data_IF_622447824327
#
_entry.id   IF_622447824327
#
_cell.length_a   1.000
_cell.length_b   1.000
_cell.length_c   1.000
_cell.angle_alpha   90.00
_cell.angle_beta   90.00
_cell.angle_gamma   90.00
#
_symmetry.space_group_name_H-M   'P 1'
#
loop_
_entity.id
_entity.type
_entity.pdbx_description
1 polymer ?
#
# COMPACT_ATOMS: atom_id res chain seq x y z
N UNK A 1 -9.59 -11.27 63.23
CA UNK A 1 -10.56 -9.93 62.44
C UNK A 1 -10.25 -9.25 61.72
N UNK A 2 -11.03 -9.23 60.42
CA UNK A 2 -11.81 -8.73 59.68
C UNK A 2 -11.29 -6.90 59.01
N UNK A 3 -11.32 -7.30 57.22
CA UNK A 3 -12.50 -7.22 56.87
C UNK A 3 -11.99 -6.94 55.30
N UNK A 4 -12.27 -7.73 54.27
CA UNK A 4 -12.90 -7.40 52.91
C UNK A 4 -13.24 -6.01 52.66
N UNK A 5 -12.26 -5.78 51.33
CA UNK A 5 -12.93 -4.43 50.40
C UNK A 5 -12.63 -4.83 49.25
N UNK A 6 -13.80 -5.35 48.21
CA UNK A 6 -13.71 -5.38 47.13
C UNK A 6 -13.74 -3.67 46.27
N UNK A 7 -13.22 -3.29 45.56
CA UNK A 7 -13.82 -2.19 44.66
C UNK A 7 -13.75 -2.34 43.08
N UNK A 8 -14.87 -2.94 42.31
CA UNK A 8 -15.02 -2.90 40.93
C UNK A 8 -15.28 -2.01 40.31
N UNK A 9 -14.28 -2.04 38.97
CA UNK A 9 -15.40 -1.09 38.04
C UNK A 9 -15.30 0.46 37.48
N UNK A 10 -14.79 0.72 36.55
CA UNK A 10 -14.54 1.82 35.50
C UNK A 10 -14.14 1.91 34.32
N UNK A 11 -15.49 1.34 33.39
CA UNK A 11 -15.12 1.36 32.40
C UNK A 11 -15.63 2.55 31.60
N UNK A 12 -14.93 3.22 31.11
CA UNK A 12 -14.89 4.79 30.37
C UNK A 12 -15.40 4.58 29.52
N UNK A 13 -16.50 4.31 28.54
CA UNK A 13 -17.24 4.47 27.84
C UNK A 13 -17.03 5.89 27.01
N UNK A 14 -16.48 5.91 25.67
CA UNK A 14 -16.43 7.00 24.63
C UNK A 14 -17.66 7.24 24.21
N UNK A 15 -18.44 8.28 24.65
CA UNK A 15 -19.59 9.01 24.46
C UNK A 15 -19.34 9.33 22.83
N UNK A 16 -19.57 8.86 21.66
CA UNK A 16 -19.44 9.44 20.44
C UNK A 16 -20.35 10.27 20.23
N UNK A 17 -20.44 12.07 20.13
CA UNK A 17 -21.70 12.77 20.06
C UNK A 17 -22.25 12.85 19.24
N UNK A 18 -22.35 12.10 17.74
CA UNK A 18 -22.95 12.14 16.51
C UNK A 18 -24.08 11.21 16.19
N UNK A 19 -24.53 10.48 17.50
CA UNK A 19 -25.78 9.53 17.05
C UNK A 19 -26.53 10.15 17.91
N UNK A 20 -27.73 10.51 16.96
CA UNK A 20 -28.78 11.56 17.41
C UNK A 20 -29.80 10.34 17.24
N UNK A 21 -30.73 10.21 18.00
CA UNK A 21 -31.94 9.19 18.23
C UNK A 21 -32.83 9.22 17.27
N UNK A 22 -33.58 7.98 16.19
CA UNK A 22 -34.60 8.06 15.80
C UNK A 22 -35.63 9.12 16.11
N UNK A 23 -36.52 9.74 16.03
CA UNK A 23 -37.86 9.80 16.49
C UNK A 23 -38.67 8.56 16.95
N UNK A 24 -39.51 8.08 18.11
CA UNK A 24 -39.96 7.16 18.30
C UNK A 24 -41.82 8.25 18.35
N UNK A 25 -42.43 7.47 17.34
CA UNK A 25 -43.79 8.11 17.24
C UNK A 25 -44.76 6.99 18.13
N UNK A 26 -45.30 7.64 19.24
CA UNK A 26 -46.17 6.39 20.04
C UNK A 26 -47.83 6.71 19.16
N UNK A 27 -48.62 5.72 19.05
CA UNK A 27 -49.41 5.63 18.57
C UNK A 27 -50.67 6.68 18.88
N UNK A 28 -51.76 7.51 18.59
CA UNK A 28 -52.67 7.84 18.75
C UNK A 28 -53.71 7.28 18.96
N UNK A 29 -54.54 7.92 20.36
CA UNK A 29 -55.79 7.07 21.14
C UNK A 29 -56.81 7.33 19.96
N UNK A 30 -57.86 6.43 19.79
CA UNK A 30 -58.77 6.76 19.10
C UNK A 30 -60.44 6.83 19.95
N UNK A 31 -60.71 8.46 19.58
CA UNK A 31 -62.08 8.85 20.75
C UNK A 31 -63.02 8.40 19.97
N UNK A 32 -64.25 7.76 20.04
CA UNK A 32 -65.47 7.30 19.54
C UNK A 32 -66.05 9.00 19.27
N UNK A 33 -66.98 8.59 18.24
CA UNK A 33 -67.69 9.39 17.78
C UNK A 33 -69.29 8.62 17.40
N UNK A 34 -70.49 8.97 18.31
CA UNK A 34 -71.83 8.31 18.06
C UNK A 34 -72.26 8.76 16.76
N UNK A 35 -73.30 7.18 16.58
CA UNK A 35 -73.93 6.98 15.15
C UNK A 35 -75.35 7.74 15.01
N UNK A 36 -75.31 8.59 13.49
CA UNK A 36 -76.83 8.36 13.63
C UNK A 36 -76.91 8.90 11.93
N UNK A 37 -77.18 8.19 11.12
CA UNK A 37 -78.43 7.88 10.03
C UNK A 37 -78.65 9.37 9.32
N UNK A 38 -78.03 8.82 7.94
CA UNK A 38 -79.16 9.21 6.95
C UNK A 38 -78.96 8.22 5.65
N UNK A 39 -80.13 7.41 4.66
CA UNK A 39 -79.95 6.64 3.59
C UNK A 39 -79.87 7.66 2.49
N UNK A 40 -78.56 7.09 1.87
CA UNK A 40 -78.33 7.61 0.44
C UNK A 40 -78.33 6.14 -0.22
N UNK A 41 -78.67 5.86 -0.97
CA UNK A 41 -79.00 4.88 -2.36
C UNK A 41 -77.80 4.73 -3.07
N UNK A 42 -77.24 3.62 -3.16
CA UNK A 42 -76.20 3.11 -3.84
C UNK A 42 -76.28 3.18 -5.14
N UNK A 43 -75.85 3.95 -5.91
CA UNK A 43 -75.93 3.70 -7.77
C UNK A 43 -75.08 2.61 -8.24
N UNK A 44 -76.62 2.00 -9.19
CA UNK A 44 -76.35 1.15 -9.86
C UNK A 44 -74.62 0.78 -10.24
N UNK A 45 -74.48 -0.58 -10.54
CA UNK A 45 -72.96 -0.84 -10.98
C UNK A 45 -72.73 -0.89 -12.31
N UNK A 46 -72.06 -0.22 -12.83
CA UNK A 46 -71.34 0.25 -14.17
C UNK A 46 -70.55 -0.72 -14.47
N UNK A 47 -70.68 -1.39 -15.91
CA UNK A 47 -69.31 -1.94 -15.83
C UNK A 47 -67.77 -1.72 -16.64
N UNK A 48 -67.20 -1.52 -15.83
CA UNK A 48 -65.88 -1.79 -15.98
C UNK A 48 -65.10 -2.13 -16.69
N UNK A 49 -65.34 -2.22 -18.14
CA UNK A 49 -64.54 -2.70 -19.33
C UNK A 49 -62.80 -2.03 -19.02
N UNK A 50 -61.91 -2.85 -18.52
CA UNK A 50 -60.77 -2.75 -18.53
C UNK A 50 -60.27 -2.72 -19.73
N UNK A 51 -59.37 -1.60 -20.33
CA UNK A 51 -58.87 -1.48 -21.48
C UNK A 51 -57.67 -2.24 -21.35
N UNK A 52 -57.27 -3.52 -22.23
CA UNK A 52 -55.82 -3.75 -22.18
C UNK A 52 -54.10 -3.09 -22.00
N UNK A 53 -53.50 -3.40 -21.62
CA UNK A 53 -52.64 -2.39 -21.22
C UNK A 53 -51.34 -2.32 -22.70
N UNK A 54 -50.92 -1.84 -22.82
CA UNK A 54 -50.15 -1.14 -24.28
C UNK A 54 -48.67 -1.78 -23.71
N UNK A 55 -48.31 -2.96 -23.56
CA UNK A 55 -46.98 -3.16 -23.76
C UNK A 55 -46.02 -3.17 -24.57
N UNK A 56 -45.23 -1.41 -23.98
CA UNK A 56 -44.28 -1.07 -24.36
C UNK A 56 -42.94 -1.78 -24.23
N UNK A 57 -42.31 -3.00 -25.24
CA UNK A 57 -40.95 -3.37 -24.84
C UNK A 57 -39.99 -2.40 -24.91
N UNK A 58 -39.45 -2.43 -23.76
CA UNK A 58 -38.30 -1.38 -24.17
C UNK A 58 -36.89 -2.35 -24.36
N UNK A 59 -36.62 -2.16 -25.69
CA UNK A 59 -35.17 -2.79 -26.39
C UNK A 59 -33.96 -2.09 -25.62
N UNK A 60 -33.25 -3.07 -24.36
CA UNK A 60 -32.29 -2.83 -23.72
C UNK A 60 -30.86 -2.62 -25.05
N UNK A 61 -30.45 -1.50 -25.21
CA UNK A 61 -29.18 -1.45 -26.53
C UNK A 61 -28.37 -1.67 -25.03
N UNK A 62 -27.87 -3.29 -25.36
CA UNK A 62 -26.48 -3.01 -24.32
C UNK A 62 -24.96 -2.94 -25.40
N UNK A 63 -24.71 -1.68 -25.05
CA UNK A 63 -23.42 -0.92 -25.79
C UNK A 63 -22.16 -1.78 -25.50
N UNK A 64 -21.93 -2.65 -26.19
CA UNK A 64 -20.44 -3.72 -26.05
C UNK A 64 -19.84 -2.68 -26.16
N UNK A 65 -18.74 -2.18 -25.10
CA UNK A 65 -17.38 -1.07 -25.22
C UNK A 65 -16.89 -2.85 -25.51
N UNK A 66 -16.38 -2.76 -26.85
CA UNK A 66 -14.80 -4.00 -26.77
C UNK A 66 -13.68 -2.70 -26.65
N UNK A 67 -13.28 -3.29 -25.19
CA UNK A 67 -11.67 -2.81 -25.05
C UNK A 67 -10.58 -3.61 -26.13
N UNK A 68 -10.34 -2.64 -26.80
CA UNK A 68 -9.25 -3.18 -27.94
C UNK A 68 -8.00 -3.12 -26.93
N UNK A 69 -7.49 -4.34 -27.01
CA UNK A 69 -6.13 -4.74 -26.41
C UNK A 69 -5.38 -5.54 -26.96
N UNK A 70 -4.59 -3.73 -27.09
CA UNK A 70 -4.00 -3.78 -27.62
C UNK A 70 -2.10 -4.04 -27.04
N UNK A 71 -1.78 -5.36 -27.64
CA UNK A 71 -0.60 -6.48 -27.29
C UNK A 71 0.53 -5.66 -27.56
N UNK A 72 1.20 -4.81 -26.19
CA UNK A 72 2.43 -4.14 -26.30
C UNK A 72 3.51 -5.31 -26.22
N UNK A 73 4.40 -5.20 -27.45
CA UNK A 73 5.49 -5.78 -27.14
C UNK A 73 6.47 -5.62 -26.06
N UNK A 74 6.57 -6.28 -25.59
CA UNK A 74 7.82 -6.26 -24.05
C UNK A 74 8.81 -6.37 -24.85
N UNK A 75 9.90 -5.05 -24.63
CA UNK A 75 10.86 -5.52 -25.25
C UNK A 75 12.07 -6.85 -25.19
N UNK A 76 12.01 -7.71 -25.75
CA UNK A 76 12.77 -8.88 -25.92
C UNK A 76 13.69 -9.01 -25.10
N UNK A 77 14.74 -8.05 -24.61
CA UNK A 77 15.87 -7.72 -23.87
C UNK A 77 15.51 -6.74 -22.34
N UNK A 78 14.62 -7.01 -22.15
CA UNK A 78 14.37 -6.49 -20.34
C UNK A 78 13.70 -7.67 -19.58
N UNK A 79 14.15 -7.28 -18.54
CA UNK A 79 13.47 -8.35 -17.69
C UNK A 79 12.06 -8.28 -17.37
N UNK A 80 11.47 -8.74 -16.87
CA UNK A 80 9.92 -8.89 -15.80
C UNK A 80 10.11 -9.40 -14.95
N UNK A 81 10.07 -7.81 -14.27
CA UNK A 81 10.12 -8.28 -12.19
C UNK A 81 8.79 -7.63 -11.95
N UNK A 82 8.53 -8.70 -10.86
CA UNK A 82 7.23 -8.57 -10.30
C UNK A 82 7.42 -7.26 -9.60
N UNK A 83 6.13 -6.96 -8.37
CA UNK A 83 6.32 -6.51 -7.19
C UNK A 83 7.45 -5.94 -6.13
N UNK A 84 7.87 -7.05 -6.04
CA UNK A 84 8.82 -7.53 -5.17
C UNK A 84 9.78 -8.56 -5.54
N UNK A 85 10.92 -8.61 -5.54
CA UNK A 85 11.81 -9.10 -5.93
C UNK A 85 13.23 -9.19 -4.64
N UNK A 86 13.56 -10.06 -5.18
CA UNK A 86 15.46 -10.20 -3.98
C UNK A 86 16.07 -10.18 -4.52
N UNK A 87 17.12 -9.40 -3.93
CA UNK A 87 18.18 -8.19 -4.92
C UNK A 87 19.34 -8.46 -3.76
N UNK A 88 20.52 -9.15 -3.88
CA UNK A 88 21.64 -9.11 -3.93
C UNK A 88 22.62 -7.77 -4.03
N UNK A 89 23.26 -7.41 -2.90
CA UNK A 89 24.18 -6.01 -2.89
C UNK A 89 25.55 -6.08 -2.72
N UNK A 90 26.38 -5.28 -3.68
CA UNK A 90 27.81 -5.18 -3.02
C UNK A 90 28.13 -3.88 -2.78
N UNK A 91 28.69 -3.67 -2.11
CA UNK A 91 29.76 -4.61 -1.08
C UNK A 91 28.29 -4.98 -0.10
N UNK A 92 28.85 -6.58 0.84
CA UNK A 92 28.38 -6.91 1.53
C UNK A 92 27.94 -8.66 1.20
N UNK A 93 27.75 -8.37 0.32
CA UNK A 93 27.13 -10.09 -0.07
C UNK A 93 26.04 -10.77 0.27
N UNK A 94 25.54 -10.26 0.47
CA UNK A 94 23.66 -9.89 1.09
C UNK A 94 22.31 -10.10 0.36
N UNK A 95 21.76 -10.65 0.72
CA UNK A 95 20.34 -10.47 0.03
C UNK A 95 19.42 -9.73 0.33
N UNK A 96 18.77 -9.22 -0.26
CA UNK A 96 17.73 -8.08 0.47
C UNK A 96 16.14 -8.83 0.09
N UNK A 97 14.92 -8.75 0.13
CA UNK A 97 13.57 -8.57 -0.55
C UNK A 97 13.74 -7.36 -0.54
N UNK A 98 13.07 -6.72 -1.95
CA UNK A 98 12.77 -5.05 -2.39
C UNK A 98 11.34 -4.66 -2.95
N UNK A 99 10.98 -4.20 -3.04
CA UNK A 99 9.72 -3.51 -3.29
C UNK A 99 10.64 -2.74 -4.63
N UNK A 100 9.63 -3.04 -5.93
CA UNK A 100 10.05 -2.67 -7.06
C UNK A 100 8.60 -0.71 -7.22
N UNK A 101 9.81 -0.22 -7.34
CA UNK A 101 8.79 1.18 -7.31
C UNK A 101 8.87 2.14 -8.57
N UNK A 102 8.39 2.09 -9.48
CA UNK A 102 8.39 3.07 -11.05
C UNK A 102 7.63 4.32 -10.78
N UNK A 103 7.53 5.14 -9.27
CA UNK A 103 7.15 6.20 -8.96
C UNK A 103 8.39 6.93 -8.54
N UNK A 104 9.57 6.06 -7.73
CA UNK A 104 10.50 6.60 -7.37
C UNK A 104 11.56 6.84 -8.38
N UNK A 105 12.40 8.07 -8.28
CA UNK A 105 13.98 8.07 -9.04
C UNK A 105 14.61 7.49 -8.86
N UNK A 106 15.32 7.22 -7.66
CA UNK A 106 16.08 6.97 -7.05
C UNK A 106 16.20 5.98 -6.22
N UNK A 107 16.22 4.69 -6.23
CA UNK A 107 16.41 3.62 -5.20
C UNK A 107 16.69 3.81 -3.58
N UNK A 108 16.44 3.81 -2.49
CA UNK A 108 16.30 3.94 -1.78
C UNK A 108 16.48 2.49 -0.16
N UNK A 109 17.39 2.40 0.42
CA UNK A 109 18.27 1.66 1.38
C UNK A 109 17.32 1.83 2.61
N UNK A 110 16.78 1.17 3.83
CA UNK A 110 16.76 1.32 5.25
C UNK A 110 17.80 0.63 5.90
N UNK A 111 18.87 1.48 6.07
CA UNK A 111 19.94 1.34 6.63
C UNK A 111 20.02 1.51 8.66
N UNK A 112 20.32 0.23 9.17
CA UNK A 112 20.18 0.96 10.86
C UNK A 112 21.43 1.29 11.22
N UNK A 113 21.95 1.93 12.34
CA UNK A 113 22.70 2.49 12.66
C UNK A 113 23.69 3.35 11.93
N UNK A 114 23.06 4.00 10.97
CA UNK A 114 23.57 4.97 9.91
C UNK A 114 24.43 6.23 10.74
N UNK A 115 25.51 5.74 10.78
CA UNK A 115 26.98 6.96 11.28
C UNK A 115 27.86 7.37 10.42
N UNK A 116 27.36 8.66 10.11
CA UNK A 116 28.84 9.17 9.27
C UNK A 116 29.83 9.26 9.50
N UNK A 117 31.22 9.01 9.12
CA UNK A 117 32.59 9.45 9.47
C UNK A 117 33.42 9.70 8.73
N UNK A 118 34.56 10.43 8.92
CA UNK A 118 35.50 11.02 7.76
C UNK A 118 36.70 9.68 7.76
N UNK A 119 37.14 9.61 6.50
CA UNK A 119 37.87 8.54 6.55
C UNK A 119 39.39 9.20 5.32
N UNK A 120 40.53 9.75 5.06
CA UNK A 120 41.33 9.96 4.27
C UNK A 120 40.47 11.72 3.86
N UNK A 121 39.95 12.34 4.63
CA UNK A 121 39.83 13.31 4.23
C UNK A 121 38.38 13.61 3.31
N UNK A 122 37.62 12.30 3.54
CA UNK A 122 36.76 12.09 3.29
C UNK A 122 35.35 11.42 3.75
N UNK A 123 34.24 11.75 3.29
CA UNK A 123 32.74 11.66 4.13
C UNK A 123 32.69 10.57 3.51
N UNK A 124 32.73 9.90 4.92
CA UNK A 124 31.92 8.02 4.77
C UNK A 124 30.67 7.55 5.55
N UNK A 125 30.32 6.75 5.26
CA UNK A 125 28.74 6.15 6.22
C UNK A 125 29.22 4.76 6.26
N UNK A 126 29.19 4.16 7.50
CA UNK A 126 28.79 3.20 8.01
C UNK A 126 27.24 2.78 8.40
N UNK A 127 26.79 1.86 8.03
CA UNK A 127 25.73 1.08 8.22
C UNK A 127 25.41 0.09 8.66
N UNK A 128 24.55 -0.59 8.90
CA UNK A 128 24.32 -1.93 9.25
C UNK A 128 22.79 -2.82 8.55
N UNK A 129 22.79 -3.91 7.85
CA UNK A 129 21.64 -4.43 7.36
C UNK A 129 22.03 -5.77 7.99
N UNK A 130 20.37 -6.18 7.78
CA UNK A 130 19.80 -7.72 8.09
C UNK A 130 19.27 -8.71 6.65
N UNK A 131 20.24 -10.08 6.39
CA UNK A 131 19.75 -10.55 5.23
C UNK A 131 18.38 -10.96 5.79
N UNK A 132 17.41 -11.06 4.12
CA UNK A 132 16.55 -11.41 4.19
C UNK A 132 15.65 -12.84 4.99
N UNK A 133 16.86 -13.98 4.47
CA UNK A 133 17.22 -15.06 5.17
C UNK A 133 17.58 -15.57 6.31
N UNK A 134 17.70 -13.93 7.45
CA UNK A 134 18.54 -13.78 8.62
C UNK A 134 17.45 -14.62 9.37
N UNK A 135 18.06 -15.55 10.25
CA UNK A 135 16.66 -15.89 11.72
C UNK A 135 16.77 -14.96 12.86
N UNK A 136 15.73 -15.07 14.14
CA UNK A 136 16.18 -14.23 15.42
C UNK A 136 17.65 -14.26 16.12
N UNK A 137 17.95 -13.11 16.24
CA UNK A 137 19.34 -12.96 16.54
C UNK A 137 20.48 -13.44 15.67
N UNK A 138 20.45 -13.09 14.69
CA UNK A 138 21.47 -13.12 13.52
C UNK A 138 22.63 -12.25 13.54
N UNK A 139 23.75 -11.95 13.07
CA UNK A 139 24.51 -10.73 13.09
C UNK A 139 24.10 -9.72 12.48
N UNK A 140 24.63 -8.87 12.30
CA UNK A 140 23.71 -7.33 10.96
C UNK A 140 25.14 -7.46 10.49
N UNK A 141 25.18 -7.56 8.72
CA UNK A 141 26.45 -7.08 8.00
C UNK A 141 26.45 -5.64 8.26
N UNK A 142 27.96 -5.44 8.67
CA UNK A 142 28.57 -3.36 8.53
C UNK A 142 28.53 -3.32 7.34
N UNK A 143 28.28 -2.57 6.54
CA UNK A 143 28.96 -1.65 5.18
C UNK A 143 29.51 -0.78 5.72
N UNK A 144 30.51 0.05 5.07
CA UNK A 144 30.92 1.35 4.91
C UNK A 144 31.36 1.48 3.54
N UNK A 145 30.63 2.87 2.85
CA UNK A 145 30.48 3.67 1.53
C UNK A 145 31.25 5.01 1.72
N UNK A 146 31.77 5.64 0.91
CA UNK A 146 31.87 6.57 0.54
C UNK A 146 30.66 7.37 0.40
N UNK A 147 30.34 8.49 0.79
CA UNK A 147 28.76 9.32 0.39
C UNK A 147 29.69 10.19 -0.74
N UNK A 148 28.48 9.72 -1.82
CA UNK A 148 28.89 10.50 -3.04
C UNK A 148 28.23 11.94 -2.95
N UNK A 149 27.10 12.24 -2.22
CA UNK A 149 26.41 13.47 -2.24
C UNK A 149 25.26 13.39 -1.22
N UNK A 150 25.10 14.37 -0.50
CA UNK A 150 23.57 14.58 0.08
C UNK A 150 22.48 15.02 -0.90
N UNK A 151 21.26 14.41 -0.18
CA UNK A 151 19.84 14.51 -0.61
C UNK A 151 18.96 15.26 0.57
N UNK A 152 18.38 16.71 -0.11
CA UNK A 152 17.41 17.30 1.13
C UNK A 152 16.20 16.47 0.74
N UNK A 153 15.28 15.90 1.87
CA UNK A 153 14.19 14.95 1.59
C UNK A 153 13.31 15.89 2.63
N UNK A 154 12.41 16.72 1.57
CA UNK A 154 11.33 17.82 2.39
C UNK A 154 9.96 16.75 2.40
N UNK A 155 9.12 16.91 3.72
CA UNK A 155 7.74 16.62 3.58
C UNK A 155 7.24 17.55 4.14
N UNK A 156 5.57 17.81 3.81
CA UNK A 156 4.64 19.09 4.10
C UNK A 156 4.55 18.68 5.92
N UNK A 157 4.77 19.19 6.26
CA UNK A 157 4.25 19.17 8.02
C UNK A 157 5.65 18.62 8.53
N UNK A 158 6.80 18.61 8.31
CA UNK A 158 8.13 18.14 8.49
C UNK A 158 9.46 18.68 8.56
N UNK A 159 10.27 18.89 9.58
CA UNK A 159 11.64 19.35 9.25
C UNK A 159 12.01 18.34 7.53
N UNK A 160 12.70 19.12 7.40
CA UNK A 160 13.63 18.55 5.99
C UNK A 160 14.54 17.88 6.60
N UNK A 161 15.25 16.02 6.07
CA UNK A 161 15.89 16.02 6.54
C UNK A 161 17.21 15.55 5.34
N UNK A 162 18.76 15.49 5.79
CA UNK A 162 19.59 15.45 4.94
C UNK A 162 19.53 13.83 4.90
N UNK A 163 20.22 13.62 3.38
CA UNK A 163 20.24 12.03 4.23
C UNK A 163 21.21 11.65 2.72
N UNK A 164 22.38 10.85 3.51
CA UNK A 164 23.85 10.35 2.37
C UNK A 164 23.21 9.48 1.30
N UNK A 165 23.50 9.74 0.32
CA UNK A 165 23.62 9.30 -1.13
C UNK A 165 25.07 8.08 -1.36
N UNK A 166 25.23 7.14 -1.52
CA UNK A 166 26.24 5.98 -1.99
C UNK A 166 25.86 5.30 -3.24
N UNK A 167 26.93 4.97 -3.97
CA UNK A 167 26.74 4.09 -5.08
C UNK A 167 27.33 2.72 -4.79
N UNK A 168 26.40 1.71 -4.87
CA UNK A 168 26.41 0.44 -4.82
C UNK A 168 26.06 -0.28 -6.06
N UNK A 169 26.58 -1.51 -5.93
CA UNK A 169 25.78 -2.26 -6.86
C UNK A 169 24.80 -3.20 -6.36
N UNK A 170 23.40 -3.32 -7.42
CA UNK A 170 22.49 -3.97 -7.13
C UNK A 170 22.61 -5.11 -7.84
N UNK A 171 21.92 -6.72 -7.71
CA UNK A 171 21.75 -7.12 -8.89
C UNK A 171 20.46 -8.16 -8.53
N UNK A 172 19.76 -7.88 -9.75
CA UNK A 172 18.56 -8.83 -9.63
C UNK A 172 18.39 -9.74 -10.61
N UNK A 173 17.87 -11.08 -10.84
CA UNK A 173 18.31 -12.03 -11.71
C UNK A 173 19.13 -12.35 -12.30
N UNK A 174 20.00 -12.00 -13.34
CA UNK A 174 21.31 -11.96 -14.19
C UNK A 174 21.61 -10.40 -14.69
N UNK A 175 21.20 -9.06 -14.09
CA UNK A 175 21.24 -8.02 -14.36
C UNK A 175 21.71 -7.44 -13.24
N UNK A 176 23.34 -6.41 -13.17
CA UNK A 176 23.85 -6.24 -12.03
C UNK A 176 23.98 -4.67 -12.57
N UNK A 177 23.33 -3.67 -11.89
CA UNK A 177 24.11 -2.27 -11.80
C UNK A 177 24.60 -1.56 -10.85
N UNK A 178 25.21 -0.71 -11.39
CA UNK A 178 25.82 0.55 -10.03
C UNK A 178 24.97 1.48 -9.92
N UNK A 179 24.08 1.58 -8.70
CA UNK A 179 23.06 2.82 -8.50
C UNK A 179 24.01 3.54 -7.79
N UNK A 180 23.01 5.24 -7.57
CA UNK A 180 23.00 6.01 -6.62
C UNK A 180 22.19 5.21 -5.54
N UNK A 181 22.00 4.83 -3.93
CA UNK A 181 21.25 4.56 -3.31
C UNK A 181 21.33 5.71 -1.89
N UNK A 182 19.87 6.15 -1.75
CA UNK A 182 19.37 6.98 -1.09
C UNK A 182 19.53 6.25 0.34
N UNK A 183 20.39 6.48 1.63
CA UNK A 183 20.20 5.66 2.64
C UNK A 183 19.29 6.27 3.95
N UNK A 184 18.46 5.80 4.78
CA UNK A 184 17.84 5.96 4.97
C UNK A 184 17.23 5.62 7.15
N UNK A 185 17.56 5.90 7.93
CA UNK A 185 16.96 4.98 9.17
C UNK A 185 15.65 4.99 9.46
N UNK A 186 14.87 4.41 9.29
CA UNK A 186 13.27 4.17 9.81
C UNK A 186 12.81 3.35 10.54
N UNK A 187 13.97 2.69 10.82
CA UNK A 187 13.78 1.94 12.44
C UNK A 187 13.11 0.52 11.76
N UNK A 188 12.10 0.00 12.27
CA UNK A 188 11.26 -1.42 11.99
C UNK A 188 10.62 -1.25 10.95
N UNK A 189 11.08 -1.01 9.60
CA UNK A 189 9.96 -0.82 8.60
C UNK A 189 10.71 -2.61 8.02
N UNK A 190 9.26 -3.33 7.65
CA UNK A 190 9.41 -3.91 6.60
C UNK A 190 9.96 -4.86 5.55
N UNK A 191 9.63 -3.42 4.96
CA UNK A 191 10.98 -3.11 3.97
C UNK A 191 12.09 -2.53 3.71
N UNK A 192 13.11 -3.49 3.51
CA UNK A 192 14.40 -2.82 3.72
C UNK A 192 14.97 -1.86 2.42
N UNK A 193 14.96 -2.43 1.09
CA UNK A 193 15.26 -1.89 0.32
C UNK A 193 13.68 -1.72 -0.76
N UNK A 194 13.83 -0.78 -1.63
CA UNK A 194 13.16 -0.04 -2.62
C UNK A 194 13.87 0.25 -4.06
N UNK A 195 13.58 -0.11 -5.16
CA UNK A 195 14.50 -0.16 -6.35
C UNK A 195 13.59 0.47 -7.38
N UNK A 196 14.42 2.14 -7.43
CA UNK A 196 13.68 2.69 -8.52
C UNK A 196 13.89 2.78 -9.29
N UNK A 197 13.35 4.40 -10.37
CA UNK A 197 13.64 3.95 -11.83
C UNK A 197 15.81 4.28 -12.48
N UNK A 198 15.81 4.39 -11.68
CA UNK A 198 17.30 4.62 -11.88
C UNK A 198 17.99 3.03 -12.13
N UNK A 199 17.73 1.77 -11.56
CA UNK A 199 17.96 0.37 -11.58
C UNK A 199 16.53 0.08 -13.09
N UNK A 200 15.68 0.79 -13.16
CA UNK A 200 14.61 0.30 -13.97
C UNK A 200 14.69 0.69 -15.25
N UNK A 201 15.05 1.86 -15.17
CA UNK A 201 15.22 2.24 -16.95
C UNK A 201 16.45 1.77 -17.45
N UNK A 202 15.92 1.56 -18.59
CA UNK A 202 16.19 0.36 -19.91
C UNK A 202 16.51 -1.10 -19.08
N UNK A 203 16.31 -1.61 -17.96
CA UNK A 203 16.69 -2.77 -17.47
C UNK A 203 15.66 -3.80 -17.34
N UNK A 204 14.50 -3.34 -17.00
CA UNK A 204 13.43 -3.61 -16.68
C UNK A 204 12.17 -3.46 -17.25
N UNK A 205 11.12 -4.28 -16.93
CA UNK A 205 9.18 -4.22 -17.25
C UNK A 205 8.59 -4.52 -15.65
N UNK A 206 7.76 -3.61 -15.13
CA UNK A 206 6.75 -4.47 -13.87
C UNK A 206 6.22 -5.58 -14.00
N UNK A 207 5.38 -6.11 -13.69
CA UNK A 207 4.26 -7.00 -14.05
C UNK A 207 3.83 -6.90 -12.32
N UNK A 208 2.93 -6.36 -11.83
CA UNK A 208 2.18 -5.94 -11.01
C UNK A 208 1.30 -6.70 -10.56
N UNK A 209 0.98 -7.98 -11.59
CA UNK A 209 0.27 -9.27 -10.91
C UNK A 209 1.39 -10.33 -10.24
N UNK A 210 2.47 -10.16 -10.30
CA UNK A 210 3.42 -11.34 -9.89
C UNK A 210 4.43 -10.68 -8.73
N UNK A 211 5.04 -11.55 -8.22
CA UNK A 211 6.34 -11.45 -7.13
C UNK A 211 7.33 -12.40 -7.34
N UNK A 212 8.73 -12.28 -6.89
CA UNK A 212 9.88 -13.01 -7.03
C UNK A 212 10.20 -13.63 -8.46
N UNK A 213 9.86 -12.96 -9.66
CA UNK A 213 9.87 -13.76 -10.87
C UNK A 213 11.03 -13.99 -11.30
N UNK A 214 12.14 -13.28 -10.84
CA UNK A 214 13.60 -13.86 -11.39
C UNK A 214 14.24 -14.81 -9.86
N UNK A 215 13.89 -15.03 -9.31
CA UNK A 215 14.25 -16.16 -8.43
C UNK A 215 15.44 -15.56 -6.98
N UNK A 216 16.44 -16.48 -6.99
CA UNK A 216 17.72 -16.04 -6.73
C UNK A 216 18.63 -15.02 -7.09
N UNK A 217 18.95 -13.74 -6.57
CA UNK A 217 19.93 -13.19 -7.52
C UNK A 217 21.27 -13.75 -8.06
N UNK A 218 21.61 -14.05 -9.38
CA UNK A 218 22.80 -14.79 -10.06
C UNK A 218 24.17 -13.58 -9.91
N UNK A 219 24.80 -13.45 -8.78
CA UNK A 219 25.86 -12.57 -8.61
C UNK A 219 27.04 -13.25 -9.50
N UNK A 220 27.72 -12.10 -9.78
CA UNK A 220 28.56 -12.24 -11.37
C UNK A 220 29.91 -12.65 -10.32
N UNK A 221 30.27 -14.10 -10.27
CA UNK A 221 31.44 -14.44 -9.42
C UNK A 221 32.48 -13.52 -10.17
N UNK A 222 33.32 -12.34 -9.32
CA UNK A 222 34.35 -11.52 -10.45
C UNK A 222 35.34 -12.69 -11.06
N UNK A 223 35.84 -12.53 -11.66
CA UNK A 223 36.87 -13.07 -12.35
C UNK A 223 37.85 -11.86 -11.70
#
# INVERSE_FOLDING_TARGET
MLLATQLLAGCESLQFPWLGKPPETEPAEAAAVPAAEEALQCPEPVEVVCAEPEVKVVERVIERHFEKVVEVPVAKDKLVLGTVETVSIEPGGLSLDSVIDTGSSTSSLNARDLTPFERDGKEWVRFKLIPSDSAEGDAPVTIELPVKRYMRVARPGFESQRRPVVEMNLTIGDVTHMVEVNLTDRGNSDFLLLIGRNFLKDAAVVDVSRRNVQGAPKVPVGK
#
